data_IF_645522025155
#
_entry.id   IF_645522025155
#
_cell.length_a   1.000
_cell.length_b   1.000
_cell.length_c   1.000
_cell.angle_alpha   90.00
_cell.angle_beta   90.00
_cell.angle_gamma   90.00
#
_symmetry.space_group_name_H-M   'P 1'
#
loop_
_entity.id
_entity.type
_entity.pdbx_description
1 polymer ?
#
# COMPACT_ATOMS: atom_id res chain seq x y z
N UNK A 1 3.91 2.44 -18.14
CA UNK A 1 3.42 2.40 -16.92
C UNK A 1 1.60 2.28 -17.60
N UNK A 2 1.16 0.98 -17.31
CA UNK A 2 -0.67 0.90 -17.18
C UNK A 2 -0.76 0.81 -15.44
N UNK A 3 -1.93 1.94 -14.92
CA UNK A 3 -2.15 1.90 -14.04
C UNK A 3 -3.70 1.55 -13.39
N UNK A 4 -4.20 0.36 -12.77
CA UNK A 4 -5.54 0.58 -12.37
C UNK A 4 -5.89 0.73 -11.03
N UNK A 5 -6.65 1.48 -10.84
CA UNK A 5 -7.54 1.88 -9.50
C UNK A 5 -8.26 0.52 -9.08
N UNK A 6 -8.21 -0.36 -8.24
CA UNK A 6 -8.51 -1.71 -7.65
C UNK A 6 -9.66 -0.94 -6.56
N UNK A 7 -10.38 -2.19 -6.05
CA UNK A 7 -10.83 -1.96 -4.95
C UNK A 7 -11.67 -2.96 -4.30
N UNK A 8 -11.62 -3.33 -2.60
CA UNK A 8 -11.88 -4.34 -1.86
C UNK A 8 -13.77 -4.21 -1.89
N UNK A 9 -14.11 -5.28 -1.43
CA UNK A 9 -15.42 -5.22 -0.79
C UNK A 9 -16.17 -4.59 0.83
N UNK A 10 -14.89 -4.32 1.23
CA UNK A 10 -14.53 -3.97 2.61
C UNK A 10 -14.00 -1.95 2.32
N UNK A 11 -14.55 -1.70 1.23
CA UNK A 11 -14.14 -0.44 0.73
C UNK A 11 -12.86 0.59 0.79
N UNK A 12 -11.87 -0.49 1.27
CA UNK A 12 -10.57 0.08 0.56
C UNK A 12 -10.22 0.20 -1.16
N UNK A 13 -9.22 1.02 -1.18
CA UNK A 13 -9.16 1.77 -2.36
C UNK A 13 -6.95 1.60 -2.91
N UNK A 14 -6.96 1.01 -3.83
CA UNK A 14 -5.51 0.62 -4.26
C UNK A 14 -4.91 1.59 -5.60
N UNK A 15 -4.12 1.58 -6.15
CA UNK A 15 -3.33 1.51 -7.63
C UNK A 15 -2.47 0.32 -7.69
N UNK A 16 -2.37 -0.29 -8.79
CA UNK A 16 -1.53 -1.54 -9.15
C UNK A 16 -0.80 -0.75 -10.36
N UNK A 17 0.48 -1.21 -10.54
CA UNK A 17 1.12 -0.73 -11.31
C UNK A 17 1.90 -1.46 -12.44
N UNK A 18 1.77 -1.88 -13.31
CA UNK A 18 2.77 -2.93 -14.78
C UNK A 18 4.08 -2.67 -14.27
N UNK A 19 4.27 -1.65 -13.55
CA UNK A 19 6.36 -1.44 -13.81
C UNK A 19 6.29 -0.74 -12.16
N UNK A 20 7.55 -0.78 -11.94
CA UNK A 20 7.86 0.07 -10.35
C UNK A 20 7.67 1.89 -10.75
N UNK A 21 7.26 1.81 -9.39
CA UNK A 21 6.91 3.85 -9.80
C UNK A 21 8.80 4.17 -9.81
N UNK A 22 8.79 4.81 -10.37
CA UNK A 22 10.36 5.66 -10.35
C UNK A 22 11.22 6.46 -9.14
N UNK A 23 10.45 7.23 -8.30
CA UNK A 23 10.12 7.43 -7.21
C UNK A 23 8.70 7.28 -6.28
N UNK A 24 9.41 6.81 -5.17
CA UNK A 24 7.81 7.01 -4.33
C UNK A 24 7.25 7.94 -3.64
N UNK A 25 5.75 7.73 -3.91
CA UNK A 25 4.73 8.67 -4.44
C UNK A 25 5.24 9.46 -2.62
N UNK A 26 4.11 10.84 -2.83
CA UNK A 26 4.55 11.45 -1.73
C UNK A 26 2.35 11.49 -1.02
N UNK A 27 1.96 11.54 -2.07
CA UNK A 27 0.92 11.45 -1.90
C UNK A 27 -0.18 11.15 -3.24
N UNK A 28 -1.90 10.78 -3.51
CA UNK A 28 -2.53 10.81 -4.39
C UNK A 28 -4.02 11.66 -4.25
N UNK A 29 -3.81 12.67 -5.57
CA UNK A 29 -5.04 13.87 -5.03
C UNK A 29 -6.41 13.11 -6.17
N UNK A 30 -7.12 13.09 -5.89
CA UNK A 30 -8.15 13.19 -6.33
C UNK A 30 -9.26 14.89 -6.56
N UNK A 31 -9.34 15.06 -7.84
CA UNK A 31 -10.39 16.10 -8.39
C UNK A 31 -11.59 15.51 -8.95
N UNK A 32 -12.94 16.05 -8.10
CA UNK A 32 -13.87 15.68 -8.34
C UNK A 32 -14.93 15.95 -9.52
N UNK A 33 -14.32 17.46 -9.81
CA UNK A 33 -14.57 18.18 -11.21
C UNK A 33 -14.28 17.13 -11.73
N UNK A 34 -12.73 17.02 -12.44
CA UNK A 34 -12.58 16.77 -13.27
C UNK A 34 -12.87 14.68 -13.43
N UNK A 35 -12.86 14.58 -12.48
CA UNK A 35 -12.85 12.70 -11.92
C UNK A 35 -11.44 12.54 -12.29
N UNK A 36 -10.59 13.24 -11.99
CA UNK A 36 -8.99 12.99 -12.13
C UNK A 36 -8.48 12.71 -10.91
N UNK A 37 -7.07 11.92 -11.15
CA UNK A 37 -6.47 10.95 -9.90
C UNK A 37 -4.47 11.91 -10.50
N UNK A 38 -4.24 12.11 -9.71
CA UNK A 38 -3.05 13.03 -9.18
C UNK A 38 -1.95 11.86 -8.96
N UNK A 39 -0.89 11.90 -9.49
CA UNK A 39 0.47 10.95 -8.67
C UNK A 39 1.35 12.44 -7.96
N UNK A 40 1.60 12.78 -6.93
CA UNK A 40 2.24 13.52 -6.37
C UNK A 40 3.32 12.95 -5.83
N UNK A 41 4.85 12.95 -6.74
CA UNK A 41 6.26 12.70 -6.04
C UNK A 41 6.55 13.59 -4.89
N UNK A 42 7.22 12.31 -4.33
CA UNK A 42 8.19 13.35 -2.93
C UNK A 42 9.03 14.63 -3.49
N UNK A 43 9.53 15.11 -4.45
CA UNK A 43 10.39 16.09 -4.93
C UNK A 43 9.78 17.35 -6.04
N UNK A 44 8.76 17.21 -5.67
CA UNK A 44 7.34 17.58 -6.34
C UNK A 44 6.96 17.91 -8.48
N UNK A 45 7.34 16.64 -8.34
CA UNK A 45 7.22 15.85 -9.91
C UNK A 45 5.65 15.30 -9.51
N UNK A 46 5.07 15.18 -10.66
CA UNK A 46 3.67 14.65 -10.47
C UNK A 46 3.41 13.93 -12.20
N UNK A 47 2.38 12.87 -11.70
CA UNK A 47 1.28 12.51 -13.19
C UNK A 47 0.13 12.26 -12.86
N UNK A 48 -0.50 13.18 -14.19
CA UNK A 48 -1.77 13.06 -14.06
C UNK A 48 -2.01 11.66 -14.95
N UNK A 49 -3.11 10.92 -14.03
CA UNK A 49 -3.67 9.81 -14.61
C UNK A 49 -4.70 10.17 -15.78
N UNK A 50 -4.20 9.57 -17.26
CA UNK A 50 -5.14 10.23 -18.15
C UNK A 50 -6.88 9.48 -18.65
N UNK A 51 -7.29 8.55 -17.22
CA UNK A 51 -8.26 8.07 -17.83
C UNK A 51 -8.82 8.77 -16.28
N UNK A 52 -10.28 9.35 -16.29
CA UNK A 52 -11.34 10.08 -15.87
C UNK A 52 -12.24 8.68 -14.66
N UNK A 53 -12.29 8.91 -13.33
CA UNK A 53 -12.41 7.65 -12.34
C UNK A 53 -13.93 7.70 -12.63
N UNK A 54 -14.81 7.00 -12.67
CA UNK A 54 -15.99 6.13 -12.63
C UNK A 54 -16.82 7.15 -11.11
N UNK A 55 -17.74 7.61 -11.05
CA UNK A 55 -18.54 8.82 -9.99
C UNK A 55 -18.86 7.47 -9.13
N UNK A 56 -19.05 6.48 -9.63
CA UNK A 56 -20.00 5.35 -8.77
C UNK A 56 -18.85 4.86 -7.84
N UNK A 57 -17.68 5.26 -7.88
CA UNK A 57 -16.52 4.78 -7.15
C UNK A 57 -16.17 5.63 -5.84
N UNK A 58 -17.00 7.37 -6.03
CA UNK A 58 -16.06 8.42 -5.27
C UNK A 58 -16.53 8.31 -3.86
N UNK A 59 -17.75 7.59 -3.10
CA UNK A 59 -18.42 7.20 -2.28
C UNK A 59 -16.66 6.38 -1.61
N UNK A 60 -16.39 5.52 -2.21
CA UNK A 60 -15.32 4.35 -1.60
C UNK A 60 -13.82 4.92 -1.36
N UNK A 61 -13.52 6.13 -2.10
CA UNK A 61 -12.16 7.07 -2.42
C UNK A 61 -12.38 7.73 -1.32
N UNK A 62 -13.46 8.68 -1.38
CA UNK A 62 -13.91 9.74 0.04
C UNK A 62 -13.65 9.16 0.93
N UNK A 63 -14.17 7.53 1.37
CA UNK A 63 -14.28 7.08 2.67
C UNK A 63 -12.60 6.82 2.93
N UNK A 64 -11.99 6.89 1.88
CA UNK A 64 -10.56 6.26 1.86
C UNK A 64 -9.02 6.92 2.26
N UNK A 65 -8.81 7.50 3.46
CA UNK A 65 -7.28 8.80 4.04
C UNK A 65 -6.19 8.35 3.36
N UNK A 66 -6.16 6.74 3.35
CA UNK A 66 -5.23 6.39 2.69
C UNK A 66 -5.53 5.51 1.26
N UNK A 67 -4.26 5.28 0.10
CA UNK A 67 -4.59 4.64 -0.93
C UNK A 67 -2.97 3.37 -0.78
N UNK A 68 -3.73 2.27 -1.02
CA UNK A 68 -2.79 1.43 -1.22
C UNK A 68 -1.59 1.34 -2.74
N UNK A 69 -0.10 1.29 -2.56
CA UNK A 69 0.10 1.55 -3.69
C UNK A 69 1.21 0.10 -3.79
N UNK A 70 0.66 -0.15 -5.18
CA UNK A 70 2.11 -1.09 -5.92
C UNK A 70 1.87 -1.47 -6.90
N UNK A 71 3.10 -2.56 -7.35
CA UNK A 71 3.78 -2.74 -8.77
C UNK A 71 3.21 -4.17 -8.88
N UNK A 72 3.52 -4.52 -9.75
CA UNK A 72 3.67 -6.27 -10.12
C UNK A 72 4.43 -6.17 -11.58
N UNK A 73 5.56 -6.73 -11.47
CA UNK A 73 6.68 -6.87 -12.45
C UNK A 73 7.05 -8.73 -12.29
N UNK A 74 6.65 -9.20 -13.75
CA UNK A 74 7.06 -11.00 -14.12
C UNK A 74 6.14 -11.55 -13.52
N UNK A 75 4.58 -10.70 -13.07
CA UNK A 75 3.84 -11.43 -12.08
C UNK A 75 3.93 -11.82 -10.59
N UNK A 76 5.28 -10.93 -9.87
CA UNK A 76 6.05 -10.57 -8.25
C UNK A 76 5.18 -9.33 -8.31
N UNK A 77 4.86 -9.14 -7.10
CA UNK A 77 4.28 -7.65 -6.61
C UNK A 77 6.08 -7.37 -6.03
N UNK A 78 6.44 -6.17 -6.64
CA UNK A 78 7.47 -5.78 -6.58
C UNK A 78 7.61 -4.52 -5.76
N UNK A 79 6.29 -3.73 -5.97
CA UNK A 79 6.96 -2.40 -5.11
C UNK A 79 5.18 -2.77 -4.15
N UNK A 80 5.20 -2.39 -2.85
CA UNK A 80 4.03 -2.05 -1.90
C UNK A 80 4.11 -0.80 -0.78
N UNK A 81 3.36 0.16 -0.56
CA UNK A 81 3.61 0.28 0.80
C UNK A 81 1.80 1.58 0.40
N UNK A 82 2.05 2.13 1.32
CA UNK A 82 0.43 3.57 1.62
C UNK A 82 1.05 4.97 1.44
N UNK A 83 -0.06 5.50 0.63
CA UNK A 83 0.32 6.91 0.49
C UNK A 83 -1.61 7.60 1.13
N UNK A 84 -1.17 9.08 1.22
CA UNK A 84 -2.41 9.86 1.51
C UNK A 84 -2.96 9.46 0.51
N UNK A 85 -4.78 9.51 0.44
CA UNK A 85 -5.17 10.11 -0.73
C UNK A 85 -5.89 11.26 -0.31
N UNK A 86 -5.78 12.63 -0.95
CA UNK A 86 -6.33 14.20 -0.47
C UNK A 86 -7.09 14.37 -2.03
N UNK A 87 -8.32 15.27 -1.73
CA UNK A 87 -8.96 15.54 -2.04
C UNK A 87 -8.81 17.01 -2.32
N UNK A 88 -8.86 17.23 -3.95
CA UNK A 88 -8.68 18.88 -3.98
C UNK A 88 -9.15 19.58 -3.20
N UNK A 89 -10.61 19.52 -3.31
CA UNK A 89 -11.19 21.05 -3.10
C UNK A 89 -11.51 21.01 -1.04
N UNK A 90 -11.02 19.91 -0.61
CA UNK A 90 -10.92 19.54 1.01
C UNK A 90 -9.08 19.07 1.13
N UNK A 91 -8.54 20.03 1.19
CA UNK A 91 -7.04 19.86 1.56
C UNK A 91 -7.10 19.74 3.20
N UNK A 92 -8.16 20.06 3.93
CA UNK A 92 -8.37 19.74 5.83
C UNK A 92 -8.75 18.38 6.01
N UNK A 93 -9.19 17.91 5.37
CA UNK A 93 -9.78 16.29 5.40
C UNK A 93 -8.58 15.20 6.01
N UNK A 94 -7.55 15.60 5.36
CA UNK A 94 -6.31 14.61 6.23
C UNK A 94 -6.23 15.16 7.67
N UNK A 95 -6.29 16.29 8.33
CA UNK A 95 -6.61 16.45 9.19
C UNK A 95 -7.85 15.90 10.43
N UNK A 96 -8.74 15.37 9.78
CA UNK A 96 -9.89 14.60 10.31
C UNK A 96 -8.98 13.06 10.40
N UNK A 97 -7.81 12.84 9.68
CA UNK A 97 -7.52 11.49 9.74
C UNK A 97 -5.95 11.65 9.96
N UNK A 98 -5.36 12.77 11.04
CA UNK A 98 -4.05 12.84 11.95
C UNK A 98 -4.00 11.58 12.40
N UNK A 99 -4.50 10.38 12.91
CA UNK A 99 -4.20 9.60 13.68
C UNK A 99 -4.35 8.18 13.06
N UNK A 100 -4.76 8.28 12.09
CA UNK A 100 -4.43 7.51 10.99
C UNK A 100 -3.22 6.68 10.45
N UNK A 101 -2.46 6.38 11.76
CA UNK A 101 -0.68 6.13 11.19
C UNK A 101 -0.84 5.55 9.89
N UNK A 102 0.23 5.65 9.34
CA UNK A 102 0.58 4.56 8.60
C UNK A 102 0.99 3.39 8.88
N UNK A 103 -0.05 2.42 8.97
CA UNK A 103 0.16 1.10 9.09
C UNK A 103 1.38 0.38 9.41
N UNK A 104 1.86 0.34 10.42
CA UNK A 104 3.19 -0.51 10.44
C UNK A 104 3.13 -1.93 9.82
N UNK A 105 2.20 -2.00 8.64
CA UNK A 105 2.54 -3.36 7.94
C UNK A 105 2.18 -3.04 6.74
N UNK A 106 2.95 -1.83 6.57
CA UNK A 106 1.90 -1.53 4.49
C UNK A 106 1.95 -2.85 3.69
N UNK A 107 3.23 -3.92 3.64
CA UNK A 107 3.39 -5.05 2.85
C UNK A 107 2.11 -5.87 3.15
N UNK A 108 2.21 -6.32 4.49
CA UNK A 108 1.16 -7.32 4.54
C UNK A 108 -0.26 -6.62 4.54
N UNK A 109 -0.88 -5.42 5.12
CA UNK A 109 -1.74 -4.80 4.53
C UNK A 109 -1.99 -4.62 3.30
N UNK A 110 -0.64 -4.74 1.90
CA UNK A 110 -1.16 -4.53 0.78
C UNK A 110 -1.45 -5.96 -0.12
N UNK A 111 -0.64 -6.84 0.71
CA UNK A 111 -0.69 -8.29 0.44
C UNK A 111 -2.19 -9.26 0.67
N UNK A 112 -3.08 -8.61 1.76
CA UNK A 112 -4.35 -8.36 1.77
C UNK A 112 -5.34 -8.00 1.20
N UNK A 113 -5.48 -6.97 0.46
CA UNK A 113 -6.13 -5.56 -0.34
C UNK A 113 -6.30 -6.36 -1.60
N UNK A 114 -4.96 -7.24 -1.98
CA UNK A 114 -4.44 -6.93 -3.56
C UNK A 114 -5.20 -8.02 -3.34
N UNK A 115 -5.32 -9.41 -2.35
CA UNK A 115 -6.49 -10.92 -1.95
C UNK A 115 -8.05 -10.21 -2.09
N UNK A 116 -8.27 -9.12 -1.64
CA UNK A 116 -9.17 -9.08 -1.40
C UNK A 116 -10.05 -8.31 -2.23
N UNK A 117 -9.39 -7.96 -3.88
CA UNK A 117 -9.73 -6.70 -4.52
C UNK A 117 -10.71 -8.02 -5.33
N UNK A 118 -12.28 -6.97 -5.54
CA UNK A 118 -13.16 -7.47 -6.58
C UNK A 118 -13.26 -6.95 -7.81
N UNK A 119 -12.89 -5.70 -7.62
CA UNK A 119 -13.46 -5.06 -9.03
C UNK A 119 -12.48 -3.60 -8.95
N UNK A 120 -11.98 -3.28 -10.34
CA UNK A 120 -11.21 -2.22 -10.78
C UNK A 120 -11.43 -1.56 -11.68
N UNK A 121 -11.00 -0.67 -12.02
CA UNK A 121 -10.79 0.34 -13.76
C UNK A 121 -9.44 0.70 -13.92
N UNK A 122 -9.33 0.98 -15.13
CA UNK A 122 -8.16 1.44 -15.71
C UNK A 122 -7.88 2.73 -15.44
N UNK A 123 -6.98 3.73 -14.61
CA UNK A 123 -7.01 5.10 -14.85
C UNK A 123 -5.78 5.31 -15.54
N UNK A 124 -4.85 5.04 -15.51
CA UNK A 124 -3.89 5.08 -16.46
C UNK A 124 -3.47 4.07 -17.86
N UNK A 125 -2.96 4.42 -18.94
CA UNK A 125 -2.53 3.76 -20.04
C UNK A 125 -1.39 4.37 -20.81
N UNK A 126 -0.04 4.00 -21.38
CA UNK A 126 0.73 4.76 -21.98
C UNK A 126 0.47 4.87 -23.30
N UNK A 127 -0.37 3.47 -23.99
CA UNK A 127 -0.90 3.51 -25.45
C UNK A 127 -2.38 3.39 -25.38
N UNK A 128 -3.26 4.62 -25.63
CA UNK A 128 -4.56 3.85 -25.65
C UNK A 128 -5.01 3.67 -26.83
N UNK A 129 -4.41 3.13 -27.58
CA UNK A 129 -4.53 2.32 -28.62
C UNK A 129 -4.35 0.95 -28.65
N UNK A 130 -3.45 0.60 -28.06
CA UNK A 130 -3.34 -1.11 -27.24
C UNK A 130 -4.88 -1.78 -26.72
N UNK A 131 -5.53 -2.41 -27.60
CA UNK A 131 -7.01 -3.11 -27.25
C UNK A 131 -6.21 -4.06 -26.09
N UNK A 132 -5.05 -4.84 -26.32
CA UNK A 132 -4.65 -6.18 -24.67
C UNK A 132 -4.35 -5.36 -23.85
N UNK A 133 -4.38 -4.08 -23.99
CA UNK A 133 -4.09 -3.39 -22.12
C UNK A 133 -4.97 -2.65 -21.61
N UNK A 134 -6.13 -2.58 -22.96
CA UNK A 134 -7.68 -1.79 -22.47
C UNK A 134 -8.30 -2.36 -21.54
N UNK A 135 -7.94 -3.90 -21.05
CA UNK A 135 -8.68 -4.48 -19.73
C UNK A 135 -7.57 -4.18 -18.33
N UNK A 136 -8.10 -4.82 -17.67
CA UNK A 136 -7.27 -4.72 -16.19
C UNK A 136 -5.32 -5.22 -16.50
N UNK A 137 -4.75 -4.39 -15.71
CA UNK A 137 -3.29 -4.68 -15.73
C UNK A 137 -2.91 -5.97 -15.24
N UNK A 138 -3.48 -6.77 -14.57
CA UNK A 138 -3.51 -8.32 -14.55
C UNK A 138 -4.29 -9.57 -15.38
N UNK A 139 -4.75 -8.91 -16.54
CA UNK A 139 -4.91 -9.79 -17.63
C UNK A 139 -6.09 -11.12 -16.69
N UNK A 140 -5.97 -12.01 -17.10
CA UNK A 140 -6.30 -13.07 -16.61
C UNK A 140 -5.63 -14.05 -15.05
N UNK A 141 -5.12 -13.24 -14.70
CA UNK A 141 -3.82 -13.54 -13.33
C UNK A 141 -4.99 -13.05 -12.67
N UNK A 142 -5.58 -14.24 -11.47
CA UNK A 142 -6.45 -13.59 -10.43
C UNK A 142 -5.24 -13.25 -9.23
N UNK A 143 -6.13 -11.55 -8.77
CA UNK A 143 -5.19 -10.86 -7.77
C UNK A 143 -4.91 -12.01 -6.72
N UNK A 144 -5.38 -12.73 -6.06
CA UNK A 144 -5.49 -13.84 -5.55
C UNK A 144 -3.76 -14.88 -5.40
N UNK A 145 -3.40 -15.16 -6.80
CA UNK A 145 -1.97 -15.60 -6.71
C UNK A 145 -0.65 -15.08 -6.77
N UNK A 146 -0.54 -13.81 -6.82
CA UNK A 146 -0.02 -12.76 -6.76
C UNK A 146 0.97 -13.31 -5.60
N UNK A 147 2.29 -13.31 -5.57
CA UNK A 147 3.05 -13.57 -4.43
C UNK A 147 3.93 -12.33 -4.54
N UNK A 148 4.79 -12.09 -3.42
CA UNK A 148 5.52 -11.25 -3.00
C UNK A 148 7.28 -11.15 -3.81
N UNK A 149 7.61 -10.16 -4.42
CA UNK A 149 9.29 -10.49 -4.79
C UNK A 149 10.30 -10.68 -3.52
N UNK A 150 11.20 -12.00 -4.28
CA UNK A 150 11.91 -12.50 -2.86
C UNK A 150 12.34 -11.52 -1.77
N UNK A 151 12.90 -9.99 -1.86
CA UNK A 151 13.14 -8.89 -1.55
C UNK A 151 12.26 -8.57 -0.45
N UNK A 152 11.24 -8.09 -1.02
CA UNK A 152 10.02 -7.96 0.03
C UNK A 152 9.61 -9.15 0.77
N UNK A 153 9.80 -9.77 0.36
CA UNK A 153 9.02 -11.36 0.92
C UNK A 153 9.96 -11.80 2.41
N UNK A 154 11.43 -11.17 2.16
CA UNK A 154 12.43 -11.27 3.31
C UNK A 154 12.25 -10.14 4.24
N UNK A 155 11.64 -9.01 3.91
CA UNK A 155 11.56 -7.99 4.80
C UNK A 155 10.38 -8.33 5.32
N UNK A 156 9.23 -8.68 4.58
CA UNK A 156 7.86 -9.54 5.47
C UNK A 156 8.11 -10.37 7.13
N UNK A 157 9.21 -11.05 6.73
CA UNK A 157 9.78 -12.00 7.50
C UNK A 157 10.62 -11.44 8.63
N UNK A 158 11.37 -10.89 8.01
CA UNK A 158 12.33 -9.58 9.40
C UNK A 158 11.10 -8.63 10.37
N UNK A 159 10.20 -8.32 9.63
CA UNK A 159 9.14 -7.59 10.87
C UNK A 159 8.21 -8.45 11.42
N UNK A 160 8.06 -9.31 10.99
CA UNK A 160 7.36 -10.60 11.55
C UNK A 160 8.25 -11.14 12.55
N UNK A 161 9.33 -11.47 12.51
CA UNK A 161 10.59 -11.68 13.35
C UNK A 161 10.97 -10.73 14.80
N UNK A 162 10.64 -9.26 14.11
CA UNK A 162 11.36 -8.47 14.96
C UNK A 162 9.88 -8.35 16.12
N UNK A 163 8.35 -8.78 15.37
CA UNK A 163 7.41 -8.67 16.31
C UNK A 163 7.71 -9.97 17.16
N UNK A 164 7.38 -10.81 16.91
CA UNK A 164 7.64 -12.43 17.89
C UNK A 164 9.38 -12.15 18.72
N UNK A 165 9.92 -11.24 18.34
CA UNK A 165 11.11 -11.25 19.60
C UNK A 165 10.06 -11.01 20.60
N UNK A 166 10.52 -11.74 21.91
CA UNK A 166 9.75 -10.86 23.33
C UNK A 166 10.57 -9.62 23.29
N UNK A 167 9.92 -8.32 23.60
CA UNK A 167 10.10 -7.65 24.45
C UNK A 167 11.20 -7.49 25.44
N UNK A 168 12.85 -8.12 25.49
CA UNK A 168 13.59 -8.13 26.84
C UNK A 168 13.49 -6.59 27.17
N UNK A 169 12.45 -7.13 28.54
CA UNK A 169 13.05 -5.59 29.19
C UNK A 169 14.11 -5.62 29.88
N UNK A 170 14.76 -4.68 29.72
CA UNK A 170 16.42 -4.40 30.09
C UNK A 170 16.70 -4.90 31.51
N UNK A 171 17.32 -6.06 31.12
CA UNK A 171 17.75 -6.76 32.02
C UNK A 171 18.72 -5.74 32.76
N UNK A 172 18.47 -5.60 34.19
CA UNK A 172 19.46 -4.52 34.95
C UNK A 172 20.49 -5.56 34.89
N UNK A 173 21.35 -4.78 35.76
CA UNK A 173 22.85 -5.06 36.16
C UNK A 173 22.50 -6.69 36.27
N UNK A 174 22.69 -7.46 36.16
CA UNK A 174 23.15 -9.08 36.86
C UNK A 174 24.59 -9.07 37.48
N UNK A 175 24.05 -8.49 38.91
CA UNK A 175 24.84 -8.57 40.68
C UNK A 175 25.56 -9.54 40.21
N UNK A 176 26.60 -10.01 40.93
CA UNK A 176 27.73 -11.19 40.74
C UNK A 176 27.52 -11.99 41.82
N UNK A 177 27.05 -13.43 41.43
CA UNK A 177 26.76 -13.95 42.57
C UNK A 177 27.42 -14.77 43.60
N UNK A 178 27.03 -14.44 44.71
CA UNK A 178 27.94 -15.14 45.96
C UNK A 178 26.75 -16.06 46.34
N UNK A 179 26.87 -17.26 46.14
CA UNK A 179 27.89 -18.17 46.41
C UNK A 179 27.72 -18.40 47.97
N UNK A 180 27.20 -19.35 48.75
CA UNK A 180 27.11 -19.96 50.40
C UNK A 180 25.56 -20.37 50.46
N UNK A 181 25.57 -21.59 51.04
CA UNK A 181 25.92 -22.97 51.58
C UNK A 181 25.57 -23.12 52.49
N UNK A 182 24.73 -24.21 52.91
CA UNK A 182 24.46 -25.08 54.10
C UNK A 182 23.09 -24.38 54.64
N UNK A 183 22.52 -25.41 55.13
CA UNK A 183 22.12 -27.29 55.88
C UNK A 183 21.08 -26.94 57.07
N UNK A 184 20.91 -27.87 57.38
CA UNK A 184 20.31 -28.59 58.61
C UNK A 184 19.32 -27.95 59.53
N UNK A 185 17.79 -28.57 59.36
CA UNK A 185 17.42 -29.25 60.89
C UNK A 185 16.11 -28.26 61.21
#
# INVERSE_FOLDING_TARGET
MNIDLLFTQDGEAGLLASQNFFKKLACVVLDFETSTLTLEYKDMDYLELNIPVEQDYFAVLDASPLIHIGAVMKGDISQAYQVPLMIMDDPYRLEMFKDVGQGESSLQAFGYFVKSCMFGQPVHRDDLGDENTQGCILGDAMPSSLQFAPHLARQIALEAGLRAAPRAAPRGPSGPGMGGGGGGS
#
